data_IF_933752365673
#
_entry.id   IF_933752365673
#
_cell.length_a   1.000
_cell.length_b   1.000
_cell.length_c   1.000
_cell.angle_alpha   90.00
_cell.angle_beta   90.00
_cell.angle_gamma   90.00
#
_symmetry.space_group_name_H-M   'P 1'
#
loop_
_entity.id
_entity.type
_entity.pdbx_description
1 polymer ?
#
# COMPACT_ATOMS: atom_id res chain seq x y z
N UNK A 1 13.27 21.54 -2.82
CA UNK A 1 13.69 20.71 -1.55
C UNK A 1 14.43 19.83 -1.98
N UNK A 2 16.11 19.61 -1.57
CA UNK A 2 16.45 18.72 -2.14
C UNK A 2 16.69 17.26 -1.77
N UNK A 3 16.28 16.52 -3.16
CA UNK A 3 16.40 15.15 -2.89
C UNK A 3 17.38 14.29 -1.78
N UNK A 4 16.99 12.76 -1.13
CA UNK A 4 17.61 12.49 -0.26
C UNK A 4 18.96 12.26 -0.85
N UNK A 5 19.15 11.55 -1.84
CA UNK A 5 20.30 11.26 -2.39
C UNK A 5 21.55 12.63 -3.19
N UNK A 6 20.59 13.55 -3.20
CA UNK A 6 21.40 14.89 -3.45
C UNK A 6 22.20 15.01 -2.05
N UNK A 7 21.40 14.97 -1.40
CA UNK A 7 21.87 15.83 0.37
C UNK A 7 22.98 14.57 0.94
N UNK A 8 22.83 13.47 1.08
CA UNK A 8 24.40 12.20 0.98
C UNK A 8 24.99 12.85 -0.19
N UNK A 9 25.08 12.96 -1.26
CA UNK A 9 26.34 13.35 -2.07
C UNK A 9 27.25 14.82 -1.72
N UNK A 10 26.21 15.66 -1.28
CA UNK A 10 25.98 16.80 -0.76
C UNK A 10 27.15 16.78 0.28
N UNK A 11 26.60 16.06 1.58
CA UNK A 11 27.76 15.92 2.76
C UNK A 11 28.43 15.31 2.24
N UNK A 12 28.77 14.00 1.73
CA UNK A 12 30.01 13.34 1.21
C UNK A 12 31.02 13.94 0.67
N UNK A 13 30.80 15.35 -0.14
CA UNK A 13 31.31 16.12 -0.62
C UNK A 13 32.24 16.94 0.28
N UNK A 14 30.98 17.44 0.87
CA UNK A 14 31.82 17.85 2.43
C UNK A 14 32.89 17.90 3.21
N UNK A 15 32.42 16.26 3.58
CA UNK A 15 33.36 15.26 4.72
C UNK A 15 34.62 15.00 3.59
N UNK A 16 34.83 15.04 2.47
CA UNK A 16 36.20 15.14 1.78
C UNK A 16 37.12 16.40 1.49
N UNK A 17 36.07 17.42 0.91
CA UNK A 17 37.20 18.69 0.44
C UNK A 17 37.11 19.70 1.67
N UNK A 18 35.91 20.31 2.66
CA UNK A 18 35.61 20.60 3.50
C UNK A 18 35.46 22.39 2.98
N UNK A 19 34.93 22.12 1.87
CA UNK A 19 34.88 23.35 1.26
C UNK A 19 33.28 23.73 0.80
N UNK A 20 32.63 24.72 1.54
CA UNK A 20 31.46 25.18 2.03
C UNK A 20 30.72 25.80 0.42
N UNK A 21 31.60 26.36 -0.24
CA UNK A 21 31.16 27.30 -0.89
C UNK A 21 31.20 26.71 -2.07
N UNK A 22 32.07 25.75 -2.88
CA UNK A 22 32.10 25.07 -4.23
C UNK A 22 31.10 24.56 -4.05
N UNK A 23 30.65 23.73 -2.64
CA UNK A 23 29.19 22.65 -2.68
C UNK A 23 28.16 23.09 -2.76
N UNK A 24 27.91 24.83 -1.80
CA UNK A 24 27.06 25.30 -1.69
C UNK A 24 26.49 26.05 -3.85
N UNK A 25 27.31 25.99 -4.12
CA UNK A 25 27.18 26.79 -5.37
C UNK A 25 27.35 25.40 -6.56
N UNK A 26 27.70 24.29 -6.11
CA UNK A 26 27.32 23.46 -7.18
C UNK A 26 25.81 22.65 -6.68
N UNK A 27 25.31 22.78 -5.59
CA UNK A 27 23.93 22.38 -5.26
C UNK A 27 23.20 23.37 -5.39
N UNK A 28 23.20 24.58 -5.60
CA UNK A 28 22.78 26.00 -5.70
C UNK A 28 22.04 26.19 -4.31
N UNK A 29 22.43 25.52 -3.19
CA UNK A 29 22.18 25.97 -2.14
C UNK A 29 22.63 26.94 -1.11
N UNK A 30 21.71 27.38 0.05
CA UNK A 30 23.04 28.28 0.78
C UNK A 30 24.18 27.70 1.85
N UNK A 31 25.18 28.33 2.04
CA UNK A 31 25.80 28.03 3.09
C UNK A 31 25.42 26.90 4.18
N UNK A 32 24.44 27.58 4.94
CA UNK A 32 23.77 27.24 5.90
C UNK A 32 22.71 25.83 6.15
N UNK A 33 22.63 25.22 4.51
CA UNK A 33 21.83 24.31 4.37
C UNK A 33 23.58 23.17 4.58
N UNK A 34 23.67 23.52 3.85
CA UNK A 34 25.53 22.50 3.92
C UNK A 34 25.67 21.97 5.74
N UNK A 35 26.12 23.04 6.36
CA UNK A 35 26.48 22.97 7.35
C UNK A 35 25.24 22.52 8.57
N UNK A 36 23.67 22.30 8.25
CA UNK A 36 22.84 22.18 8.91
C UNK A 36 22.63 20.60 8.35
N UNK A 37 22.95 20.03 7.36
CA UNK A 37 22.56 18.54 6.67
C UNK A 37 24.07 17.98 7.34
N UNK A 38 25.30 18.71 7.20
CA UNK A 38 26.63 17.95 7.82
C UNK A 38 25.91 17.71 9.66
N UNK A 39 25.77 18.79 10.37
CA UNK A 39 25.16 18.40 11.66
C UNK A 39 24.22 17.67 12.06
N UNK A 40 23.54 17.53 11.03
CA UNK A 40 22.31 16.54 11.09
C UNK A 40 23.01 15.00 10.76
N UNK A 41 24.02 14.79 10.10
CA UNK A 41 24.48 13.59 10.08
C UNK A 41 25.33 13.38 11.61
N UNK A 42 25.84 14.44 11.80
CA UNK A 42 27.15 13.77 12.69
C UNK A 42 25.77 13.51 14.41
N UNK A 43 25.09 14.04 14.44
CA UNK A 43 24.32 14.06 15.75
C UNK A 43 23.27 12.69 15.67
N UNK A 44 22.88 12.29 14.34
CA UNK A 44 21.27 11.40 13.46
C UNK A 44 21.95 10.18 13.19
N UNK A 45 23.31 10.29 12.26
CA UNK A 45 23.70 8.83 11.27
C UNK A 45 23.14 9.62 10.02
N UNK A 46 22.10 10.08 9.93
CA UNK A 46 21.12 10.43 8.37
C UNK A 46 20.68 12.02 8.21
N UNK A 47 20.89 11.92 6.70
CA UNK A 47 20.68 13.30 5.93
C UNK A 47 19.17 13.14 5.62
N UNK A 48 18.30 12.10 5.66
CA UNK A 48 17.26 11.53 5.08
C UNK A 48 16.08 12.67 5.30
N UNK A 49 15.16 12.79 4.42
CA UNK A 49 13.76 14.07 5.25
C UNK A 49 13.58 13.07 5.96
N UNK A 50 12.96 13.99 7.31
CA UNK A 50 11.87 13.18 8.41
C UNK A 50 10.93 13.82 7.84
N UNK A 51 10.28 13.07 7.53
CA UNK A 51 8.71 12.98 7.45
C UNK A 51 8.47 12.66 8.85
N UNK A 52 7.39 14.20 9.19
CA UNK A 52 7.70 14.15 10.85
C UNK A 52 5.87 13.11 10.45
N UNK A 53 6.10 12.38 11.57
CA UNK A 53 5.37 11.25 12.34
C UNK A 53 4.13 12.22 13.10
N UNK A 54 3.56 13.48 12.58
CA UNK A 54 2.98 14.10 13.34
C UNK A 54 1.61 13.60 12.96
N UNK A 55 0.38 13.78 14.10
CA UNK A 55 -0.93 13.46 13.56
C UNK A 55 -1.65 12.02 14.49
N UNK A 56 -2.75 11.99 14.60
CA UNK A 56 -3.10 11.07 15.52
C UNK A 56 -2.62 9.49 15.30
N UNK A 57 -2.04 9.23 16.39
CA UNK A 57 -2.02 7.80 16.18
C UNK A 57 -2.73 6.78 15.79
N UNK A 58 -2.19 5.35 15.09
CA UNK A 58 -3.44 4.43 14.54
C UNK A 58 -3.80 4.00 16.17
N UNK A 59 -5.40 3.59 16.01
CA UNK A 59 -5.84 3.03 17.11
C UNK A 59 -4.97 1.64 17.21
N UNK A 60 -4.60 0.79 16.20
CA UNK A 60 -4.48 -0.27 16.10
C UNK A 60 -2.55 -0.38 16.33
N UNK A 61 -2.34 -0.77 16.91
CA UNK A 61 -0.71 -0.94 17.02
C UNK A 61 -0.33 -1.96 16.12
N UNK A 62 1.42 -2.04 16.07
CA UNK A 62 1.74 -3.26 15.21
C UNK A 62 1.88 -4.71 16.00
N UNK A 63 1.72 -4.67 16.65
CA UNK A 63 1.28 -5.51 17.71
C UNK A 63 -0.18 -6.20 17.30
N UNK A 64 -1.24 -5.48 17.45
CA UNK A 64 -2.04 -5.71 17.49
C UNK A 64 -2.47 -6.07 15.55
N UNK A 65 -1.88 -5.42 14.94
CA UNK A 65 -1.67 -6.30 13.49
C UNK A 65 -1.25 -7.68 13.39
N UNK A 66 -0.40 -7.64 13.98
CA UNK A 66 0.54 -9.28 13.42
C UNK A 66 -0.22 -10.42 14.21
N UNK A 67 -1.03 -9.68 15.61
CA UNK A 67 -2.20 -10.69 16.33
C UNK A 67 -3.16 -10.96 15.03
N UNK A 68 -3.29 -10.35 14.06
CA UNK A 68 -4.68 -9.99 13.58
C UNK A 68 -4.45 -11.03 12.30
N UNK A 69 -3.28 -10.93 11.86
CA UNK A 69 -2.69 -11.61 10.97
C UNK A 69 -2.15 -13.34 11.11
N UNK A 70 -2.30 -13.48 12.38
CA UNK A 70 -1.60 -14.73 13.37
C UNK A 70 -3.59 -15.52 13.59
N UNK A 71 -4.61 -14.38 13.70
CA UNK A 71 -5.91 -15.27 14.13
C UNK A 71 -6.65 -15.61 12.48
N UNK A 72 -6.06 -14.57 11.38
CA UNK A 72 -6.36 -14.97 10.19
C UNK A 72 -6.29 -16.02 9.47
N UNK A 73 -4.65 -16.38 9.78
CA UNK A 73 -3.78 -17.67 9.26
C UNK A 73 -4.32 -19.06 10.01
N UNK A 74 -4.04 -18.81 11.35
CA UNK A 74 -5.09 -19.90 11.95
C UNK A 74 -6.29 -20.17 11.20
N UNK A 75 -7.46 -19.71 11.37
CA UNK A 75 -9.00 -19.89 10.86
C UNK A 75 -8.81 -18.33 9.89
N UNK A 76 -8.92 -19.46 8.42
CA UNK A 76 -9.07 -18.16 7.64
C UNK A 76 -10.69 -17.72 6.95
N UNK A 77 -11.89 -18.67 7.45
CA UNK A 77 -12.77 -18.19 7.88
C UNK A 77 -13.27 -17.36 8.71
N UNK A 78 -12.90 -16.86 9.44
CA UNK A 78 -12.72 -15.82 10.72
C UNK A 78 -13.38 -14.75 10.23
N UNK A 79 -14.62 -14.21 10.72
CA UNK A 79 -15.51 -12.84 10.70
C UNK A 79 -14.48 -11.88 11.44
N UNK A 80 -14.76 -10.32 10.82
CA UNK A 80 -14.15 -9.10 11.78
C UNK A 80 -14.55 -9.05 13.27
N UNK A 81 -15.88 -9.42 13.26
CA UNK A 81 -16.32 -9.31 14.47
C UNK A 81 -15.38 -10.19 15.59
N UNK A 82 -15.38 -11.72 14.95
CA UNK A 82 -14.79 -12.73 15.68
C UNK A 82 -13.25 -12.23 16.59
N UNK A 83 -12.66 -11.43 14.93
CA UNK A 83 -11.32 -10.94 15.37
C UNK A 83 -11.45 -10.10 16.59
N UNK A 84 -12.31 -9.08 16.45
CA UNK A 84 -12.25 -7.85 17.60
C UNK A 84 -12.99 -8.69 18.64
N UNK A 85 -13.56 -9.83 19.14
CA UNK A 85 -13.88 -10.24 20.11
C UNK A 85 -12.89 -11.09 20.80
N UNK A 86 -12.29 -11.49 20.26
CA UNK A 86 -10.61 -13.03 20.72
C UNK A 86 -9.87 -11.85 20.75
N UNK A 87 -9.74 -11.01 20.57
CA UNK A 87 -8.28 -9.90 20.55
C UNK A 87 -8.74 -9.03 21.54
N UNK A 88 -9.78 -8.52 22.23
CA UNK A 88 -10.86 -7.44 22.80
C UNK A 88 -10.33 -6.41 21.91
N UNK A 89 -10.51 -5.68 21.10
CA UNK A 89 -9.85 -4.56 20.08
C UNK A 89 -10.74 -3.53 20.33
N UNK A 90 -10.33 -2.80 20.89
CA UNK A 90 -10.93 -1.10 20.72
C UNK A 90 -11.48 -0.53 19.60
N UNK A 91 -10.78 -0.96 18.70
CA UNK A 91 -10.92 -0.41 17.04
C UNK A 91 -12.25 -0.97 16.84
N UNK A 92 -12.89 0.06 15.51
CA UNK A 92 -14.24 -0.15 15.10
C UNK A 92 -13.92 -1.39 14.24
N UNK A 93 -15.20 -2.05 13.96
CA UNK A 93 -15.31 -3.00 12.76
C UNK A 93 -14.78 -2.54 11.25
N UNK A 94 -15.00 -1.09 10.76
CA UNK A 94 -14.52 -0.98 9.91
C UNK A 94 -12.60 -0.36 9.82
N UNK A 95 -12.04 -0.47 10.69
CA UNK A 95 -10.78 0.10 11.37
C UNK A 95 -10.02 -1.34 10.95
N UNK A 96 -10.93 -2.30 11.33
CA UNK A 96 -9.97 -3.80 11.34
C UNK A 96 -10.37 -4.32 9.99
N UNK A 97 -11.49 -4.06 9.36
CA UNK A 97 -11.41 -4.66 7.36
C UNK A 97 -10.37 -3.54 7.20
N UNK A 98 -10.51 -2.08 7.19
CA UNK A 98 -9.12 -1.48 6.30
C UNK A 98 -7.80 -2.14 6.65
N UNK A 99 -7.33 -2.12 7.71
CA UNK A 99 -6.23 -3.10 8.52
C UNK A 99 -5.72 -4.58 7.69
N UNK A 100 -6.54 -5.27 7.78
CA UNK A 100 -7.17 -6.16 6.83
C UNK A 100 -6.92 -6.17 5.76
N UNK A 101 -7.64 -5.30 4.37
CA UNK A 101 -7.56 -4.93 3.14
C UNK A 101 -5.71 -4.44 3.29
N UNK A 102 -5.45 -3.69 4.03
CA UNK A 102 -4.09 -3.08 3.65
C UNK A 102 -3.02 -3.96 3.75
N UNK A 103 -3.25 -5.14 4.73
CA UNK A 103 -2.62 -6.31 4.38
C UNK A 103 -2.46 -7.18 3.44
N UNK A 104 -3.25 -6.67 2.47
CA UNK A 104 -3.39 -7.89 1.26
C UNK A 104 -4.10 -9.00 1.51
N UNK A 105 -4.97 -9.05 2.87
CA UNK A 105 -6.19 -10.76 2.46
C UNK A 105 -6.84 -9.73 1.83
N UNK A 106 -7.83 -10.95 1.14
CA UNK A 106 -8.93 -10.95 0.22
C UNK A 106 -9.62 -12.45 0.51
N UNK A 107 -11.66 -11.81 0.28
CA UNK A 107 -12.05 -12.96 -0.06
C UNK A 107 -12.37 -13.53 -0.59
N UNK A 108 -12.05 -14.85 -0.76
CA UNK A 108 -12.48 -15.56 -1.88
C UNK A 108 -14.11 -16.02 -2.62
N UNK A 109 -14.15 -14.81 -3.25
CA UNK A 109 -15.85 -14.59 -3.55
C UNK A 109 -15.60 -15.99 -4.09
N UNK A 110 -17.10 -16.33 -3.90
CA UNK A 110 -18.11 -17.61 -4.69
C UNK A 110 -18.61 -16.98 -5.59
N UNK A 111 -18.92 -17.42 -6.49
CA UNK A 111 -19.55 -16.55 -8.08
C UNK A 111 -20.83 -17.46 -7.54
N UNK A 112 -21.60 -16.54 -7.50
CA UNK A 112 -22.75 -17.16 -8.06
C UNK A 112 -23.38 -18.47 -9.52
N UNK A 113 -23.07 -19.27 -9.79
CA UNK A 113 -23.20 -20.16 -10.56
C UNK A 113 -24.62 -20.06 -11.41
N UNK A 114 -24.62 -18.88 -12.05
CA UNK A 114 -26.66 -19.03 -12.44
C UNK A 114 -26.87 -20.45 -13.44
N UNK A 115 -27.44 -21.40 -12.71
CA UNK A 115 -27.96 -22.50 -13.75
C UNK A 115 -28.96 -22.44 -15.21
N UNK A 116 -29.01 -21.21 -14.97
CA UNK A 116 -29.38 -20.57 -16.30
C UNK A 116 -28.26 -20.34 -17.58
N UNK A 117 -27.46 -20.22 -17.12
CA UNK A 117 -26.39 -20.33 -18.37
C UNK A 117 -25.97 -21.60 -19.03
N UNK A 118 -26.37 -22.49 -18.42
CA UNK A 118 -25.68 -24.16 -18.95
C UNK A 118 -27.73 -24.32 -19.54
N UNK A 119 -28.65 -23.31 -19.56
CA UNK A 119 -29.64 -23.76 -20.33
C UNK A 119 -29.28 -23.20 -21.91
N UNK A 120 -29.26 -24.88 -22.81
CA UNK A 120 -29.11 -25.04 -24.38
C UNK A 120 -30.05 -24.05 -25.00
N UNK A 121 -29.19 -23.20 -25.35
CA UNK A 121 -29.99 -22.43 -26.29
C UNK A 121 -31.03 -22.68 -27.17
N UNK A 122 -31.80 -23.08 -27.38
CA UNK A 122 -32.51 -23.68 -29.13
C UNK A 122 -32.24 -22.52 -30.06
N UNK A 123 -31.42 -23.14 -30.86
CA UNK A 123 -30.71 -22.89 -31.94
C UNK A 123 -32.63 -22.98 -32.82
N UNK A 124 -33.20 -21.64 -32.75
CA UNK A 124 -34.63 -21.96 -33.84
C UNK A 124 -34.24 -22.76 -35.22
N UNK A 125 -34.69 -24.22 -35.47
CA UNK A 125 -34.44 -24.51 -36.84
C UNK A 125 -35.07 -23.70 -37.68
N UNK A 126 -34.45 -23.20 -38.54
CA UNK A 126 -34.76 -21.98 -39.36
C UNK A 126 -35.32 -22.91 -40.64
N UNK A 127 -37.02 -22.84 -40.95
CA UNK A 127 -37.61 -23.81 -41.53
C UNK A 127 -37.19 -23.32 -43.11
N UNK A 128 -36.81 -24.34 -43.48
CA UNK A 128 -36.35 -24.20 -44.99
C UNK A 128 -38.07 -24.11 -45.54
N UNK A 129 -38.50 -23.22 -45.99
CA UNK A 129 -39.79 -23.10 -47.01
C UNK A 129 -39.15 -23.62 -48.43
N UNK A 130 -39.40 -24.90 -49.03
CA UNK A 130 -39.77 -25.73 -50.41
C UNK A 130 -40.22 -24.27 -51.09
N UNK A 131 -39.52 -24.05 -52.45
CA UNK A 131 -40.52 -23.09 -53.17
C UNK A 131 -40.95 -24.43 -54.42
N UNK A 132 -42.15 -24.55 -54.38
CA UNK A 132 -42.77 -25.04 -55.74
C UNK A 132 -42.27 -23.88 -57.33
N UNK A 133 -41.84 -24.97 -57.66
CA UNK A 133 -41.56 -24.83 -59.05
C UNK A 133 -42.70 -25.27 -59.75
N UNK A 134 -43.44 -24.38 -60.29
CA UNK A 134 -44.67 -24.49 -61.52
C UNK A 134 -43.50 -24.22 -62.40
N UNK A 135 -43.44 -25.08 -63.34
CA UNK A 135 -43.69 -25.40 -64.57
C UNK A 135 -43.06 -26.81 -65.70
#
# INVERSE_FOLDING_TARGET
MLHNEARELLVRGYEATHDVEGIAKAYSVSKWTVYRLAGQKRKTGSVALRTSQRGRKPVLTAEDKENIRQCIDEKPDITIEEIREKLSLSASYSTVERAINAMGYTLKKKSLYASERDRIRCAGEAQRMEKDDTT
#
